data_IF_844476600653
#
_entry.id   IF_844476600653
#
_cell.length_a   1.000
_cell.length_b   1.000
_cell.length_c   1.000
_cell.angle_alpha   90.00
_cell.angle_beta   90.00
_cell.angle_gamma   90.00
#
_symmetry.space_group_name_H-M   'P 1'
#
loop_
_entity.id
_entity.type
_entity.pdbx_description
1 polymer ?
#
# COMPACT_ATOMS: atom_id res chain seq x y z
N UNK A 1 6.37 -27.67 -12.96
CA UNK A 1 6.23 -26.18 -11.96
C UNK A 1 7.62 -25.68 -12.64
N UNK A 2 6.78 -24.72 -13.59
CA UNK A 2 7.61 -24.09 -14.42
C UNK A 2 8.28 -22.62 -13.53
N UNK A 3 9.54 -22.95 -13.70
CA UNK A 3 10.41 -22.07 -12.61
C UNK A 3 10.21 -20.64 -12.75
N UNK A 4 9.88 -19.61 -11.75
CA UNK A 4 9.59 -18.41 -12.15
C UNK A 4 11.10 -17.88 -12.57
N UNK A 5 10.62 -16.82 -13.45
CA UNK A 5 11.67 -15.86 -14.09
C UNK A 5 12.35 -14.77 -12.82
N UNK A 6 12.95 -14.98 -12.50
CA UNK A 6 13.74 -14.15 -10.74
C UNK A 6 14.80 -13.11 -11.72
N UNK A 7 14.61 -11.92 -11.48
CA UNK A 7 15.25 -11.04 -12.04
C UNK A 7 16.71 -11.13 -10.97
N UNK A 8 18.39 -10.95 -11.99
CA UNK A 8 18.96 -11.29 -10.75
C UNK A 8 19.90 -9.82 -11.06
N UNK A 9 19.62 -8.54 -11.46
CA UNK A 9 20.09 -7.48 -11.78
C UNK A 9 19.02 -6.41 -11.12
N UNK A 10 19.89 -5.70 -11.13
CA UNK A 10 19.14 -4.34 -10.40
C UNK A 10 18.08 -3.88 -11.55
N UNK A 11 18.79 -3.80 -12.79
CA UNK A 11 18.32 -2.91 -14.04
C UNK A 11 16.64 -4.11 -14.46
N UNK A 12 17.09 -5.61 -14.03
CA UNK A 12 15.60 -5.87 -14.21
C UNK A 12 14.67 -5.49 -13.76
N UNK A 13 15.28 -5.35 -12.24
CA UNK A 13 14.09 -5.19 -11.41
C UNK A 13 13.06 -3.79 -12.05
N UNK A 14 14.29 -2.73 -12.09
CA UNK A 14 13.46 -1.49 -12.68
C UNK A 14 12.54 -1.23 -13.62
N UNK A 15 13.26 -2.33 -14.77
CA UNK A 15 12.38 -2.29 -15.59
C UNK A 15 11.07 -2.95 -15.89
N UNK A 16 11.02 -4.47 -14.68
CA UNK A 16 9.41 -4.37 -14.29
C UNK A 16 9.14 -3.73 -13.78
N UNK A 17 9.43 -2.68 -12.57
CA UNK A 17 8.83 -1.61 -11.96
C UNK A 17 8.31 -0.49 -13.05
N UNK A 18 9.19 -0.36 -13.86
CA UNK A 18 8.29 0.36 -15.15
C UNK A 18 7.21 -0.05 -16.17
N UNK A 19 7.07 -1.67 -15.97
CA UNK A 19 6.03 -2.43 -16.77
C UNK A 19 5.19 -2.50 -16.12
N UNK A 20 4.96 -2.58 -14.71
CA UNK A 20 3.87 -3.14 -13.66
C UNK A 20 2.75 -1.95 -13.97
N UNK A 21 1.63 -2.35 -14.39
CA UNK A 21 0.24 -1.50 -14.46
C UNK A 21 -0.08 -1.42 -13.18
N UNK A 22 0.27 -1.70 -12.17
CA UNK A 22 -0.02 -1.48 -10.58
C UNK A 22 0.37 -0.74 -9.68
N UNK A 23 1.20 -0.48 -10.46
CA UNK A 23 2.97 0.75 -10.05
C UNK A 23 1.89 2.20 -9.28
N UNK A 24 1.12 2.56 -10.18
CA UNK A 24 0.28 3.72 -9.53
C UNK A 24 -0.44 3.45 -8.28
N UNK A 25 -1.01 2.44 -7.94
CA UNK A 25 -1.60 1.72 -6.52
C UNK A 25 -0.82 1.64 -5.51
N UNK A 26 0.58 1.74 -5.29
CA UNK A 26 1.22 2.36 -3.94
C UNK A 26 1.31 3.28 -3.81
N UNK A 27 0.71 4.44 -4.59
CA UNK A 27 0.15 5.89 -4.03
C UNK A 27 -0.59 5.83 -3.47
N UNK A 28 -1.41 4.84 -2.88
CA UNK A 28 -2.94 4.81 -1.94
C UNK A 28 -2.59 4.47 -0.78
N UNK A 29 -1.23 3.76 -0.68
CA UNK A 29 -0.81 3.20 0.75
C UNK A 29 0.36 4.47 1.56
N UNK A 30 0.00 4.73 3.03
CA UNK A 30 0.40 5.32 3.80
C UNK A 30 2.15 4.77 4.45
N UNK A 31 2.98 4.96 3.59
CA UNK A 31 3.76 4.06 3.61
C UNK A 31 5.05 5.01 4.43
N UNK A 32 6.19 4.40 5.26
CA UNK A 32 7.11 5.11 5.91
C UNK A 32 8.37 5.22 4.47
N UNK A 33 8.99 6.43 4.46
CA UNK A 33 10.02 6.41 3.54
C UNK A 33 11.47 5.59 3.87
N UNK A 34 11.80 4.74 3.43
CA UNK A 34 12.84 4.51 3.32
C UNK A 34 12.55 2.45 3.75
N UNK A 35 11.67 2.37 3.84
CA UNK A 35 11.18 0.93 4.70
C UNK A 35 10.66 0.28 2.96
N UNK A 36 11.50 -0.82 3.38
CA UNK A 36 10.94 -2.24 2.43
C UNK A 36 10.20 -2.91 3.72
N UNK A 37 8.72 -2.76 3.25
CA UNK A 37 8.10 -3.67 4.12
C UNK A 37 7.52 -5.06 3.68
N UNK A 38 7.71 -5.92 4.12
CA UNK A 38 7.80 -7.92 3.21
C UNK A 38 6.45 -8.21 4.22
N UNK A 39 6.34 -7.41 5.24
CA UNK A 39 4.80 -8.33 5.79
C UNK A 39 3.76 -8.14 6.05
N UNK A 40 3.05 -7.60 5.19
CA UNK A 40 2.09 -7.06 4.38
C UNK A 40 0.89 -8.02 5.20
N UNK A 41 1.27 -9.26 4.79
CA UNK A 41 0.55 -10.77 5.11
C UNK A 41 0.31 -10.90 6.45
N UNK A 42 0.60 -10.20 7.30
CA UNK A 42 0.47 -10.22 9.16
C UNK A 42 -0.69 -9.06 8.91
N UNK A 43 -0.15 -7.61 8.94
CA UNK A 43 -0.69 -6.54 8.87
C UNK A 43 -0.09 -5.52 7.51
N UNK A 44 -1.52 -5.44 6.42
CA UNK A 44 -1.49 -4.48 5.59
C UNK A 44 -1.26 -3.14 6.37
N UNK A 45 -0.33 -2.51 5.08
CA UNK A 45 -0.88 -0.60 5.30
C UNK A 45 -1.78 -0.38 5.50
N UNK A 46 -1.76 1.16 6.23
CA UNK A 46 -3.03 1.70 5.34
C UNK A 46 -3.41 2.54 4.45
N UNK A 47 -4.25 2.41 3.88
CA UNK A 47 -4.59 3.50 2.61
C UNK A 47 -4.95 4.63 3.18
N UNK A 48 -4.46 5.61 2.68
CA UNK A 48 -5.08 6.96 2.68
C UNK A 48 -6.49 7.25 3.00
N UNK A 49 -7.08 6.77 1.97
CA UNK A 49 -8.57 6.74 2.50
C UNK A 49 -9.33 6.12 3.73
N UNK A 50 -8.88 4.97 4.11
CA UNK A 50 -9.00 4.22 4.92
C UNK A 50 -8.59 4.78 6.72
N UNK A 51 -7.32 5.92 6.75
CA UNK A 51 -7.57 7.14 7.11
C UNK A 51 -8.52 7.97 7.73
N UNK A 52 -8.41 8.65 6.16
CA UNK A 52 -9.32 9.66 6.03
C UNK A 52 -11.13 9.05 6.89
N UNK A 53 -11.61 7.59 6.22
CA UNK A 53 -12.68 7.31 7.36
C UNK A 53 -12.91 7.32 8.15
N UNK A 54 -11.43 6.69 9.15
CA UNK A 54 -11.64 6.73 10.49
C UNK A 54 -11.91 7.96 10.99
N UNK A 55 -11.09 9.04 10.39
CA UNK A 55 -11.05 10.57 11.17
C UNK A 55 -12.69 10.69 10.68
N UNK A 56 -13.21 11.01 9.64
CA UNK A 56 -14.95 10.93 9.45
C UNK A 56 -15.67 10.30 10.59
N UNK A 57 -15.51 8.69 10.98
CA UNK A 57 -16.00 8.31 11.76
C UNK A 57 -15.64 8.96 13.15
N UNK A 58 -14.84 9.31 13.34
CA UNK A 58 -14.56 9.95 14.66
C UNK A 58 -15.34 11.27 15.04
N UNK A 59 -14.59 11.99 14.04
CA UNK A 59 -14.92 13.31 14.15
C UNK A 59 -16.62 13.47 13.96
N UNK A 60 -17.81 13.07 12.79
CA UNK A 60 -18.76 13.17 12.47
C UNK A 60 -19.93 12.43 13.33
N UNK A 61 -19.29 10.83 12.92
CA UNK A 61 -20.35 10.17 13.50
C UNK A 61 -20.59 9.96 15.09
N UNK A 62 -19.51 9.89 15.58
CA UNK A 62 -19.33 9.05 16.78
C UNK A 62 -19.45 10.53 17.61
N UNK A 63 -19.04 11.78 17.61
CA UNK A 63 -18.62 12.55 18.12
C UNK A 63 -19.93 13.75 18.09
N UNK A 64 -20.83 13.86 16.60
CA UNK A 64 -21.83 14.76 16.30
C UNK A 64 -22.84 13.84 16.29
N UNK A 65 -23.25 12.78 15.82
CA UNK A 65 -24.10 11.83 15.40
C UNK A 65 -24.26 11.46 16.65
N UNK A 66 -24.77 11.99 18.00
CA UNK A 66 -25.77 11.36 19.43
C UNK A 66 -27.25 11.11 19.20
N UNK A 67 -27.07 10.00 18.76
CA UNK A 67 -28.81 9.69 19.77
C UNK A 67 -29.18 9.19 20.67
#
# INVERSE_FOLDING_TARGET
MTKADIPVTREDCEARDRDDPLAAVRAQFALPDGVIYLDGHSLGPATHAALERVQTTAHEERARGLI
#
